data_IF_474494665737
#
_entry.id   IF_474494665737
#
_cell.length_a   1.000
_cell.length_b   1.000
_cell.length_c   1.000
_cell.angle_alpha   90.00
_cell.angle_beta   90.00
_cell.angle_gamma   90.00
#
_symmetry.space_group_name_H-M   'P 1'
#
loop_
_entity.id
_entity.type
_entity.pdbx_description
1 polymer ?
#
# COMPACT_ATOMS: atom_id res chain seq x y z
N UNK A 1 43.97 6.20 62.95
CA UNK A 1 43.61 7.90 62.77
C UNK A 1 44.27 7.94 61.19
N UNK A 2 43.79 8.15 60.28
CA UNK A 2 44.40 7.93 59.09
C UNK A 2 44.75 9.64 59.29
N UNK A 3 46.28 10.07 58.89
CA UNK A 3 46.81 11.25 58.87
C UNK A 3 46.28 11.73 57.31
N UNK A 4 46.03 12.62 57.45
CA UNK A 4 45.56 13.23 56.00
C UNK A 4 46.38 14.58 56.04
N UNK A 5 46.71 14.67 55.07
CA UNK A 5 48.11 16.29 55.01
C UNK A 5 47.43 16.87 54.01
N UNK A 6 47.38 18.08 53.90
CA UNK A 6 47.14 19.00 52.98
C UNK A 6 47.49 19.16 51.62
N UNK A 7 47.10 19.08 50.65
CA UNK A 7 47.67 19.07 49.26
C UNK A 7 47.52 20.75 48.95
N UNK A 8 48.95 21.05 48.35
CA UNK A 8 49.24 22.56 47.93
C UNK A 8 49.21 22.70 47.00
N UNK A 9 48.38 23.32 46.14
CA UNK A 9 48.07 23.70 44.46
C UNK A 9 48.66 24.78 44.15
N UNK A 10 50.28 24.74 44.18
CA UNK A 10 50.87 25.97 43.36
C UNK A 10 50.71 25.67 41.85
N UNK A 11 50.53 26.38 41.42
CA UNK A 11 50.71 26.91 39.58
C UNK A 11 50.82 25.05 38.73
N UNK A 12 49.73 24.80 39.61
CA UNK A 12 49.57 23.14 38.37
C UNK A 12 50.76 21.92 38.75
N UNK A 13 51.39 22.11 40.17
CA UNK A 13 52.78 21.12 40.26
C UNK A 13 51.69 20.88 41.44
N UNK A 14 51.28 19.53 41.75
CA UNK A 14 50.99 18.66 43.12
C UNK A 14 52.70 18.14 43.71
N UNK A 15 52.51 19.12 44.98
CA UNK A 15 54.23 18.72 45.47
C UNK A 15 53.36 18.47 47.34
N UNK A 16 54.03 17.68 47.52
CA UNK A 16 54.03 17.30 48.99
C UNK A 16 54.97 17.89 50.01
N UNK A 17 54.81 18.74 51.34
CA UNK A 17 55.96 19.10 51.88
C UNK A 17 56.32 17.82 52.64
N UNK A 18 57.65 17.63 52.82
CA UNK A 18 58.46 17.05 54.08
C UNK A 18 57.48 17.24 55.39
N UNK A 19 57.84 16.67 56.09
CA UNK A 19 57.48 16.12 57.58
C UNK A 19 58.58 17.31 58.44
N UNK A 20 57.96 18.03 59.15
CA UNK A 20 58.10 19.34 59.42
C UNK A 20 58.47 20.11 59.01
N UNK A 21 58.46 20.38 57.28
CA UNK A 21 58.41 21.76 56.81
C UNK A 21 57.27 22.68 57.01
N UNK A 22 57.36 23.58 57.02
CA UNK A 22 56.36 25.24 57.33
C UNK A 22 56.98 25.85 56.37
N UNK A 23 55.35 26.04 54.90
CA UNK A 23 55.35 27.22 54.14
C UNK A 23 55.34 28.03 54.72
N UNK A 24 56.31 28.91 54.29
CA UNK A 24 56.11 30.58 54.91
C UNK A 24 55.95 31.65 53.80
N UNK A 25 54.91 32.10 54.47
CA UNK A 25 54.07 32.76 53.28
C UNK A 25 53.09 32.17 52.69
N UNK A 26 52.82 31.08 52.60
CA UNK A 26 50.99 30.57 52.79
C UNK A 26 50.02 30.85 53.56
N UNK A 27 49.75 31.56 52.97
CA UNK A 27 47.99 32.30 54.06
C UNK A 27 47.18 31.13 53.59
N UNK A 28 46.40 30.16 55.01
CA UNK A 28 45.54 29.59 55.11
C UNK A 28 44.13 30.54 53.81
N UNK A 29 43.85 30.59 53.05
CA UNK A 29 43.37 30.99 51.94
C UNK A 29 41.55 31.04 52.14
N UNK A 30 40.91 32.06 51.57
CA UNK A 30 39.34 31.57 51.38
C UNK A 30 39.11 30.70 50.15
N UNK A 31 38.81 30.01 49.88
CA UNK A 31 37.89 29.33 48.65
C UNK A 31 36.92 29.95 48.32
N UNK A 32 36.71 31.18 47.49
CA UNK A 32 35.83 31.38 47.29
C UNK A 32 34.56 30.81 45.88
N UNK A 33 33.64 30.51 46.85
CA UNK A 33 32.66 29.98 46.12
C UNK A 33 32.19 30.60 44.19
N UNK A 34 32.32 29.37 43.61
CA UNK A 34 32.33 29.95 41.99
C UNK A 34 32.89 28.56 40.88
N UNK A 35 32.36 28.68 39.52
CA UNK A 35 32.34 28.10 38.65
C UNK A 35 32.00 26.70 39.22
N UNK A 36 31.13 26.11 39.66
CA UNK A 36 30.48 24.98 39.57
C UNK A 36 30.75 24.55 40.90
N UNK A 37 31.49 25.18 42.30
CA UNK A 37 32.20 24.34 43.53
C UNK A 37 30.75 25.48 44.05
N UNK A 38 30.07 24.46 44.85
CA UNK A 38 29.21 25.01 45.84
C UNK A 38 29.46 24.95 47.37
N UNK A 39 29.61 26.77 47.93
CA UNK A 39 30.15 26.34 49.32
C UNK A 39 31.64 26.66 49.25
N UNK A 40 32.19 27.94 50.24
CA UNK A 40 33.73 28.08 50.17
C UNK A 40 33.71 28.09 51.62
N UNK A 41 34.83 28.80 51.73
CA UNK A 41 35.60 29.27 53.15
C UNK A 41 36.86 29.42 53.77
N UNK A 42 37.09 29.51 54.95
CA UNK A 42 38.41 29.67 55.18
C UNK A 42 39.24 27.96 55.71
N UNK A 43 40.42 27.72 54.47
CA UNK A 43 40.86 26.23 54.63
C UNK A 43 42.00 26.42 55.80
N UNK A 44 41.44 26.53 57.06
CA UNK A 44 42.34 26.88 58.38
C UNK A 44 42.84 25.33 58.79
N UNK A 45 43.03 24.19 58.08
CA UNK A 45 43.50 23.11 58.07
C UNK A 45 42.72 22.00 58.79
N UNK A 46 41.57 22.74 58.94
CA UNK A 46 40.23 21.68 59.09
C UNK A 46 39.65 20.67 57.96
N UNK A 47 39.09 19.48 58.25
CA UNK A 47 38.64 18.58 56.81
C UNK A 47 37.24 19.63 56.05
N UNK A 48 37.46 19.81 55.21
CA UNK A 48 36.08 20.89 54.70
C UNK A 48 35.43 19.83 53.59
N UNK A 49 34.16 19.84 53.70
CA UNK A 49 33.51 19.22 52.82
C UNK A 49 33.50 20.02 51.27
N UNK A 50 33.61 19.68 49.70
CA UNK A 50 33.58 20.83 48.94
C UNK A 50 32.40 19.93 48.09
N UNK A 51 30.96 20.72 48.05
CA UNK A 51 30.31 19.93 46.92
C UNK A 51 30.44 20.77 45.45
N UNK A 52 30.01 20.00 44.70
CA UNK A 52 29.91 20.22 43.35
C UNK A 52 28.20 20.75 42.36
N UNK A 53 28.35 22.38 42.56
CA UNK A 53 27.02 22.42 41.76
C UNK A 53 26.94 22.07 40.29
N UNK A 54 26.19 21.43 40.43
CA UNK A 54 25.52 20.94 38.88
C UNK A 54 24.31 21.23 37.98
N UNK A 55 24.53 22.29 36.78
CA UNK A 55 23.63 22.49 36.55
C UNK A 55 22.03 21.59 36.37
N UNK A 56 21.13 22.04 36.22
CA UNK A 56 19.56 21.78 36.11
C UNK A 56 19.38 20.53 34.80
N UNK A 57 19.15 19.02 35.37
CA UNK A 57 19.26 17.75 34.58
C UNK A 57 20.59 17.61 34.39
N UNK A 58 21.36 17.86 34.83
CA UNK A 58 22.97 17.14 34.66
C UNK A 58 22.78 15.72 35.07
N UNK A 59 23.09 15.01 33.88
CA UNK A 59 23.37 13.14 33.36
C UNK A 59 23.73 12.72 35.48
N UNK A 60 24.91 13.38 35.92
CA UNK A 60 25.49 12.87 36.83
C UNK A 60 26.99 13.37 36.97
N UNK A 61 28.14 12.93 37.97
CA UNK A 61 29.43 12.99 38.18
C UNK A 61 30.31 11.64 37.89
N UNK A 62 30.73 11.47 36.75
CA UNK A 62 31.23 10.06 36.74
C UNK A 62 32.56 10.26 36.67
N UNK A 63 33.00 9.38 37.41
CA UNK A 63 34.85 9.50 37.68
C UNK A 63 35.00 7.80 37.04
N UNK A 64 36.08 8.33 36.21
CA UNK A 64 36.58 7.03 35.70
C UNK A 64 37.83 6.51 36.47
N UNK A 65 37.88 5.09 36.91
CA UNK A 65 39.16 4.78 36.95
C UNK A 65 38.90 4.98 39.00
N UNK A 66 39.95 4.19 39.93
CA UNK A 66 40.04 4.09 41.01
C UNK A 66 41.43 4.46 41.62
N UNK A 67 41.36 4.82 42.80
CA UNK A 67 42.44 5.40 43.52
C UNK A 67 42.92 6.89 42.82
N UNK A 68 44.32 7.68 43.29
CA UNK A 68 44.76 8.47 42.78
C UNK A 68 44.97 8.62 41.11
N UNK A 69 44.26 7.79 40.63
CA UNK A 69 44.68 8.41 38.87
C UNK A 69 43.12 8.27 38.64
N UNK A 70 41.90 8.73 39.72
CA UNK A 70 40.93 8.91 38.73
C UNK A 70 40.63 10.22 38.61
N UNK A 71 39.77 10.18 36.96
CA UNK A 71 39.65 11.48 36.17
C UNK A 71 38.15 11.28 35.56
N UNK A 72 37.73 12.91 35.71
CA UNK A 72 36.16 12.81 34.82
C UNK A 72 36.45 12.55 33.12
N UNK A 73 35.82 11.26 32.93
CA UNK A 73 35.27 10.93 31.82
C UNK A 73 34.03 10.46 31.81
N UNK A 74 33.42 10.74 30.20
CA UNK A 74 32.40 9.59 29.93
C UNK A 74 32.39 8.27 30.23
N UNK A 75 31.59 7.58 30.32
CA UNK A 75 31.61 5.73 30.96
C UNK A 75 31.39 5.13 29.54
N UNK A 76 31.35 5.81 28.26
CA UNK A 76 31.17 4.58 27.12
C UNK A 76 29.87 3.98 26.94
N UNK A 77 28.71 4.57 28.10
CA UNK A 77 27.27 4.17 27.58
C UNK A 77 27.13 5.01 25.87
N UNK A 78 26.99 6.26 25.80
CA UNK A 78 26.92 6.78 24.72
C UNK A 78 27.45 6.32 23.34
N UNK A 79 28.89 5.59 23.76
CA UNK A 79 29.15 4.72 22.47
C UNK A 79 29.07 3.66 22.37
N UNK A 80 28.34 2.72 23.33
CA UNK A 80 27.88 1.56 23.22
C UNK A 80 26.00 2.03 22.66
N UNK A 81 25.52 2.67 22.85
CA UNK A 81 24.21 2.89 23.01
C UNK A 81 23.99 3.71 20.59
N UNK A 82 25.13 4.54 20.89
CA UNK A 82 25.58 4.95 19.47
C UNK A 82 26.05 3.42 18.02
N UNK A 83 26.67 2.67 18.73
CA UNK A 83 26.74 1.51 18.00
C UNK A 83 25.76 0.05 18.06
N UNK A 84 25.18 0.34 19.05
CA UNK A 84 23.50 -0.39 18.92
C UNK A 84 22.87 0.09 17.91
N UNK A 85 22.64 1.55 17.63
CA UNK A 85 21.48 2.61 16.65
C UNK A 85 21.94 2.30 15.32
N UNK A 86 23.18 2.04 14.99
CA UNK A 86 23.94 2.01 13.74
C UNK A 86 24.17 0.36 13.56
N UNK A 87 24.05 -0.68 14.68
CA UNK A 87 23.52 -1.88 13.99
C UNK A 87 21.79 -2.14 13.60
N UNK A 88 21.02 -1.63 14.55
CA UNK A 88 19.62 -1.65 14.24
C UNK A 88 19.34 -1.17 12.76
N UNK A 89 20.05 0.31 12.40
CA UNK A 89 19.93 0.36 11.69
C UNK A 89 20.60 -0.03 10.08
N UNK A 90 21.72 -0.67 9.94
CA UNK A 90 22.34 -1.83 9.11
C UNK A 90 21.02 -3.13 8.75
N UNK A 91 20.75 -3.42 9.96
CA UNK A 91 19.51 -4.60 9.96
C UNK A 91 18.18 -4.00 9.54
N UNK A 92 17.49 -3.06 9.28
CA UNK A 92 16.60 -2.50 8.84
C UNK A 92 17.00 -2.28 7.65
N UNK A 93 18.70 -1.36 7.15
CA UNK A 93 18.62 -1.59 5.43
C UNK A 93 18.58 -2.58 4.97
N UNK A 94 19.11 -4.16 5.63
CA UNK A 94 19.51 -4.96 4.49
C UNK A 94 18.36 -5.52 4.90
N UNK A 95 17.25 -6.05 5.65
CA UNK A 95 15.73 -6.47 5.17
C UNK A 95 15.05 -5.81 4.54
N UNK A 96 15.08 -4.41 4.56
CA UNK A 96 15.10 -3.35 3.02
C UNK A 96 15.22 -3.97 1.87
N UNK A 97 16.63 -3.92 1.71
CA UNK A 97 17.06 -4.40 0.64
C UNK A 97 16.87 -6.16 0.05
N UNK A 98 16.85 -6.96 1.03
CA UNK A 98 16.43 -8.36 0.70
C UNK A 98 14.86 -8.47 0.56
N UNK A 99 13.83 -7.49 1.10
CA UNK A 99 12.37 -7.38 0.83
C UNK A 99 12.56 -6.87 -0.73
N UNK A 100 13.24 -6.01 -1.06
CA UNK A 100 13.25 -5.24 -2.70
C UNK A 100 13.44 -6.63 -3.41
N UNK A 101 14.70 -7.38 -3.29
CA UNK A 101 15.51 -8.53 -3.87
C UNK A 101 14.33 -9.93 -4.25
N UNK A 102 13.89 -10.05 -3.00
CA UNK A 102 12.71 -11.07 -3.04
C UNK A 102 11.43 -10.33 -3.92
N UNK A 103 11.31 -9.40 -4.00
CA UNK A 103 10.05 -8.85 -4.63
C UNK A 103 10.07 -8.66 -6.58
N UNK A 104 11.61 -9.06 -6.87
CA UNK A 104 11.98 -9.11 -8.40
C UNK A 104 11.60 -9.94 -8.95
N UNK A 105 11.61 -11.59 -8.33
CA UNK A 105 11.34 -12.60 -9.36
C UNK A 105 10.10 -13.13 -9.60
N UNK A 106 8.87 -13.63 -8.65
CA UNK A 106 7.66 -14.29 -9.61
C UNK A 106 6.39 -13.95 -8.82
N UNK A 107 6.28 -13.43 -7.29
CA UNK A 107 5.47 -13.63 -6.75
C UNK A 107 5.44 -12.40 -5.98
N UNK A 108 4.28 -11.43 -5.94
CA UNK A 108 4.15 -10.25 -5.44
C UNK A 108 4.00 -10.07 -4.27
N UNK A 109 5.53 -9.39 -3.60
CA UNK A 109 5.69 -8.91 -2.06
C UNK A 109 4.96 -7.62 -1.93
N UNK A 110 3.38 -7.99 -1.58
CA UNK A 110 2.43 -6.64 -0.89
C UNK A 110 3.29 -5.49 0.24
N UNK A 111 4.20 -5.62 0.05
CA UNK A 111 4.95 -4.53 1.72
C UNK A 111 5.41 -3.24 1.26
N UNK A 112 5.24 -2.43 0.30
CA UNK A 112 5.16 -0.84 0.01
C UNK A 112 4.43 -0.04 -1.41
N UNK A 113 2.98 0.24 -0.20
CA UNK A 113 1.89 0.96 -0.86
C UNK A 113 2.13 1.32 -2.41
N UNK A 114 3.49 2.11 -2.82
CA UNK A 114 4.00 2.94 -3.88
C UNK A 114 3.86 2.25 -5.09
N UNK A 115 4.92 0.73 -4.61
CA UNK A 115 5.65 -0.57 -5.80
C UNK A 115 4.01 -1.06 -6.45
N UNK A 116 3.01 -0.96 -5.41
CA UNK A 116 1.61 -1.71 -5.94
C UNK A 116 1.32 -0.76 -6.69
N UNK A 117 1.12 0.42 -6.18
CA UNK A 117 0.25 1.36 -6.84
C UNK A 117 0.68 1.43 -8.27
N UNK A 118 2.02 1.54 -8.50
CA UNK A 118 2.82 1.41 -9.82
C UNK A 118 2.48 0.11 -10.88
N UNK A 119 2.60 -0.43 -10.08
CA UNK A 119 1.93 -2.00 -10.82
C UNK A 119 0.77 -2.40 -11.10
N UNK A 120 -0.23 -1.60 -10.16
CA UNK A 120 -1.59 -1.85 -10.65
C UNK A 120 -2.01 -0.76 -11.75
N UNK A 121 -1.22 0.50 -11.99
CA UNK A 121 -1.62 1.30 -12.93
C UNK A 121 -1.23 1.06 -14.57
N UNK A 122 -0.50 -0.40 -14.82
CA UNK A 122 -0.52 -0.64 -15.78
C UNK A 122 -1.37 -2.36 -15.93
N UNK A 123 -2.02 -2.37 -15.22
CA UNK A 123 -3.32 -3.51 -15.37
C UNK A 123 -5.00 -2.77 -15.19
N UNK A 124 -5.29 -4.16 -16.16
CA UNK A 124 -7.04 -3.58 -16.14
C UNK A 124 -7.75 -3.71 -14.85
N UNK A 125 -8.37 -3.09 -13.82
CA UNK A 125 -9.20 -3.68 -12.67
C UNK A 125 -10.08 -4.83 -13.33
N UNK A 126 -9.95 -6.23 -11.98
CA UNK A 126 -11.23 -6.65 -11.82
C UNK A 126 -12.49 -6.33 -11.65
N UNK A 127 -12.60 -5.09 -11.43
CA UNK A 127 -13.91 -4.61 -11.18
C UNK A 127 -14.27 -3.38 -12.66
N UNK A 128 -14.14 -3.74 -13.74
CA UNK A 128 -13.83 -3.17 -14.72
C UNK A 128 -12.97 -2.33 -15.47
N UNK A 129 -12.85 -2.54 -16.47
CA UNK A 129 -11.98 -0.75 -17.05
C UNK A 129 -11.92 -1.13 -18.18
N UNK A 130 -11.86 0.80 -19.15
CA UNK A 130 -11.69 0.51 -20.89
C UNK A 130 -10.01 -0.16 -20.89
N UNK A 131 -9.86 -1.56 -21.62
CA UNK A 131 -8.91 -1.92 -22.26
C UNK A 131 -8.29 -1.08 -23.00
N UNK A 132 -7.22 0.05 -23.24
CA UNK A 132 -7.36 0.90 -24.16
C UNK A 132 -5.53 0.21 -25.18
N UNK A 133 -6.08 -0.12 -26.71
CA UNK A 133 -5.15 -0.88 -27.04
C UNK A 133 -5.79 -2.56 -27.74
N UNK A 134 -4.67 -3.38 -28.29
CA UNK A 134 -4.38 -4.70 -28.24
C UNK A 134 -5.38 -5.73 -27.00
N UNK A 135 -6.61 -6.51 -26.85
CA UNK A 135 -6.57 -6.89 -26.30
C UNK A 135 -6.20 -8.80 -26.56
N UNK A 136 -5.07 -9.12 -26.45
CA UNK A 136 -4.54 -10.62 -26.46
C UNK A 136 -5.38 -11.65 -25.76
N UNK A 137 -5.98 -12.49 -25.46
CA UNK A 137 -6.74 -13.59 -24.54
C UNK A 137 -6.10 -14.98 -25.34
N UNK A 138 -5.08 -15.71 -24.34
CA UNK A 138 -4.12 -16.61 -24.47
C UNK A 138 -5.08 -17.65 -24.88
N UNK A 139 -6.01 -17.93 -24.01
CA UNK A 139 -6.88 -19.29 -24.02
C UNK A 139 -8.69 -19.02 -24.26
N UNK A 140 -9.46 -19.24 -23.77
CA UNK A 140 -11.04 -19.11 -23.98
C UNK A 140 -10.83 -17.92 -23.08
N UNK A 141 -12.28 -16.87 -23.99
CA UNK A 141 -13.17 -16.07 -23.63
C UNK A 141 -14.36 -16.03 -23.93
N UNK A 142 -15.25 -16.11 -22.76
CA UNK A 142 -16.99 -16.54 -22.98
C UNK A 142 -17.47 -14.88 -22.28
N UNK A 143 -18.37 -14.23 -22.65
CA UNK A 143 -19.39 -13.10 -22.41
C UNK A 143 -20.09 -14.10 -21.64
N UNK A 144 -20.44 -13.19 -20.29
CA UNK A 144 -22.11 -13.57 -19.63
C UNK A 144 -23.46 -13.56 -20.95
N UNK A 145 -24.58 -14.22 -20.70
CA UNK A 145 -25.26 -14.43 -21.31
C UNK A 145 -26.88 -13.21 -20.59
N UNK A 146 -27.53 -12.73 -20.80
CA UNK A 146 -28.27 -12.22 -20.63
C UNK A 146 -29.95 -12.71 -20.63
N UNK A 147 -30.48 -13.11 -20.08
CA UNK A 147 -31.94 -14.04 -19.93
C UNK A 147 -32.90 -13.28 -19.77
N UNK A 148 -34.27 -13.32 -20.85
CA UNK A 148 -35.27 -12.53 -20.89
C UNK A 148 -36.30 -13.94 -20.88
N UNK A 149 -37.40 -14.06 -20.60
CA UNK A 149 -38.72 -14.62 -20.31
C UNK A 149 -39.89 -13.67 -20.01
N UNK A 150 -40.74 -14.08 -20.95
CA UNK A 150 -42.01 -13.28 -21.34
C UNK A 150 -42.49 -12.33 -22.69
N UNK A 151 -43.30 -12.08 -22.65
CA UNK A 151 -43.80 -11.08 -23.85
C UNK A 151 -44.02 -9.77 -23.95
N UNK A 152 -44.55 -9.17 -25.43
CA UNK A 152 -44.98 -7.93 -25.46
C UNK A 152 -43.35 -7.47 -25.92
N UNK A 153 -43.18 -6.05 -25.43
CA UNK A 153 -42.00 -5.38 -25.74
C UNK A 153 -40.64 -5.58 -25.10
N UNK A 154 -39.66 -6.39 -25.91
CA UNK A 154 -38.74 -6.89 -25.38
C UNK A 154 -37.54 -6.21 -26.01
N UNK A 155 -36.78 -5.19 -25.10
CA UNK A 155 -35.49 -4.55 -25.06
C UNK A 155 -34.83 -4.99 -23.84
N UNK A 156 -33.41 -5.41 -24.93
CA UNK A 156 -31.98 -6.21 -24.77
C UNK A 156 -31.20 -4.86 -24.01
N UNK A 157 -30.62 -5.26 -23.11
CA UNK A 157 -29.06 -4.33 -22.69
C UNK A 157 -28.21 -4.51 -23.51
N UNK A 158 -27.36 -3.84 -23.85
CA UNK A 158 -25.94 -4.42 -24.87
C UNK A 158 -25.20 -4.09 -24.16
N UNK A 159 -25.32 -3.22 -23.26
CA UNK A 159 -24.15 -2.35 -22.79
C UNK A 159 -23.75 -3.56 -21.37
N UNK A 160 -25.01 -4.05 -20.86
CA UNK A 160 -24.64 -5.86 -20.00
C UNK A 160 -24.02 -6.97 -20.46
N UNK A 161 -24.49 -7.24 -21.75
CA UNK A 161 -24.12 -8.43 -22.29
C UNK A 161 -24.07 -8.42 -24.00
N UNK A 162 -23.38 -8.94 -24.34
CA UNK A 162 -23.09 -9.22 -26.15
C UNK A 162 -24.13 -10.40 -26.42
N UNK A 163 -24.35 -11.14 -25.99
CA UNK A 163 -25.44 -12.54 -25.64
C UNK A 163 -26.36 -12.81 -25.22
N UNK A 164 -27.65 -12.59 -25.12
CA UNK A 164 -28.72 -12.92 -25.29
C UNK A 164 -29.87 -14.15 -25.14
N UNK A 165 -30.30 -14.72 -24.49
CA UNK A 165 -31.34 -15.80 -24.47
C UNK A 165 -32.75 -14.85 -24.38
N UNK A 166 -33.40 -15.32 -25.50
CA UNK A 166 -35.28 -14.56 -24.91
C UNK A 166 -36.05 -15.70 -25.30
N UNK A 167 -36.72 -16.24 -23.98
CA UNK A 167 -38.31 -17.13 -24.24
C UNK A 167 -39.31 -16.29 -24.44
N UNK A 168 -40.01 -16.62 -25.40
CA UNK A 168 -41.20 -16.25 -25.72
C UNK A 168 -42.41 -16.56 -25.21
N UNK A 169 -43.08 -16.04 -24.38
CA UNK A 169 -44.18 -16.72 -23.61
C UNK A 169 -45.90 -15.62 -24.82
N UNK A 170 -45.49 -15.32 -25.40
CA UNK A 170 -46.57 -14.58 -26.19
C UNK A 170 -46.00 -13.91 -27.23
N UNK A 171 -47.10 -13.15 -28.11
CA UNK A 171 -46.62 -12.29 -29.51
C UNK A 171 -45.85 -11.30 -28.78
N UNK A 172 -44.55 -11.07 -29.90
CA UNK A 172 -43.88 -9.96 -29.10
C UNK A 172 -43.09 -9.07 -29.89
N UNK A 173 -42.43 -7.61 -29.52
CA UNK A 173 -41.48 -6.95 -30.75
C UNK A 173 -40.26 -7.03 -29.34
N UNK A 174 -38.91 -7.66 -30.70
CA UNK A 174 -37.89 -6.91 -30.00
C UNK A 174 -37.65 -5.58 -30.33
N UNK A 175 -37.34 -4.66 -29.75
CA UNK A 175 -37.49 -3.39 -30.11
C UNK A 175 -35.81 -3.04 -29.83
N UNK A 176 -35.43 -1.63 -30.02
CA UNK A 176 -33.94 -1.42 -30.07
C UNK A 176 -33.19 -1.28 -28.85
N UNK A 177 -32.48 -2.23 -28.62
CA UNK A 177 -31.14 -2.46 -27.70
C UNK A 177 -30.87 -0.69 -27.00
N UNK A 178 -31.19 -1.12 -25.84
CA UNK A 178 -30.09 0.18 -24.65
C UNK A 178 -28.73 -0.09 -25.29
N UNK A 179 -27.97 0.93 -24.92
CA UNK A 179 -26.73 1.09 -24.37
C UNK A 179 -25.41 0.69 -25.61
N UNK A 180 -26.17 0.45 -26.98
CA UNK A 180 -25.24 -0.76 -27.65
C UNK A 180 -24.26 0.65 -28.47
N UNK A 181 -23.53 -0.26 -29.06
CA UNK A 181 -22.43 0.55 -29.11
C UNK A 181 -21.74 0.26 -30.52
N UNK A 182 -21.57 0.98 -31.41
CA UNK A 182 -20.24 0.87 -32.38
C UNK A 182 -19.61 -0.50 -32.75
N UNK A 183 -19.40 -1.20 -33.73
CA UNK A 183 -18.38 -2.33 -34.01
C UNK A 183 -19.14 -3.68 -32.82
N UNK A 184 -20.19 -3.37 -32.02
CA UNK A 184 -20.42 -4.45 -31.20
C UNK A 184 -20.93 -5.40 -31.99
N UNK A 185 -20.97 -6.77 -31.59
CA UNK A 185 -21.33 -7.53 -31.94
C UNK A 185 -21.93 -9.18 -31.04
N UNK A 186 -22.61 -9.91 -31.49
CA UNK A 186 -23.16 -11.03 -30.48
C UNK A 186 -24.15 -11.81 -31.16
N UNK A 187 -25.39 -12.60 -30.51
CA UNK A 187 -26.36 -13.04 -30.98
C UNK A 187 -27.16 -13.11 -29.88
N UNK A 188 -28.59 -13.09 -30.49
CA UNK A 188 -29.75 -13.63 -29.20
C UNK A 188 -29.90 -15.20 -29.74
N UNK A 189 -30.32 -15.72 -28.96
CA UNK A 189 -30.78 -17.25 -28.99
C UNK A 189 -32.79 -16.68 -28.39
N UNK A 190 -33.24 -17.28 -29.33
CA UNK A 190 -34.80 -17.07 -29.25
C UNK A 190 -35.34 -18.55 -29.39
N UNK A 191 -36.15 -18.86 -28.44
CA UNK A 191 -36.72 -20.03 -28.00
C UNK A 191 -38.48 -19.58 -28.09
N UNK A 192 -38.58 -20.54 -28.61
CA UNK A 192 -40.41 -20.77 -28.68
C UNK A 192 -40.76 -21.46 -26.91
N UNK A 193 -41.96 -21.32 -26.48
CA UNK A 193 -42.65 -21.69 -25.41
C UNK A 193 -42.51 -23.04 -25.40
N UNK A 194 -42.91 -23.88 -24.67
CA UNK A 194 -43.73 -25.32 -25.06
C UNK A 194 -45.19 -25.07 -25.62
N UNK A 195 -45.66 -24.26 -25.84
CA UNK A 195 -46.55 -24.42 -26.89
C UNK A 195 -46.66 -23.90 -28.24
N UNK A 196 -45.12 -22.77 -28.57
CA UNK A 196 -45.02 -22.89 -29.34
C UNK A 196 -46.26 -21.31 -30.08
N UNK A 197 -45.88 -21.01 -31.80
CA UNK A 197 -47.23 -20.01 -32.05
C UNK A 197 -46.83 -18.41 -31.68
N UNK A 198 -45.61 -18.62 -31.30
CA UNK A 198 -45.20 -17.17 -31.34
C UNK A 198 -44.43 -16.39 -31.89
N UNK A 199 -44.94 -14.99 -32.79
CA UNK A 199 -44.25 -14.41 -33.30
C UNK A 199 -43.35 -13.41 -32.80
N UNK A 200 -42.12 -12.75 -33.65
CA UNK A 200 -41.23 -11.71 -33.19
C UNK A 200 -41.66 -10.90 -33.96
N UNK A 201 -42.30 -9.38 -34.22
CA UNK A 201 -41.60 -8.34 -34.89
C UNK A 201 -40.79 -7.83 -34.11
N UNK A 202 -39.52 -6.87 -34.95
CA UNK A 202 -38.24 -6.43 -34.42
C UNK A 202 -38.78 -4.53 -35.03
N UNK A 203 -39.09 -3.65 -34.02
CA UNK A 203 -39.25 -2.32 -34.15
C UNK A 203 -37.61 -1.89 -33.85
N UNK A 204 -37.31 -0.44 -34.05
CA UNK A 204 -35.93 0.45 -34.32
C UNK A 204 -35.05 0.06 -35.53
N UNK A 205 -34.21 0.43 -34.77
CA UNK A 205 -32.96 0.47 -36.70
C UNK A 205 -32.71 -0.83 -37.01
N UNK A 206 -32.91 -1.87 -36.41
CA UNK A 206 -32.98 -3.48 -37.15
C UNK A 206 -33.17 -3.53 -38.87
N UNK A 207 -31.97 -3.92 -38.88
CA UNK A 207 -31.96 -3.87 -40.40
C UNK A 207 -31.67 -5.38 -41.26
N UNK A 208 -32.02 -6.38 -41.81
CA UNK A 208 -32.07 -7.47 -42.27
C UNK A 208 -31.55 -7.44 -43.74
N UNK A 209 -30.96 -8.68 -43.64
CA UNK A 209 -30.24 -8.99 -45.37
C UNK A 209 -31.75 -8.87 -46.05
N UNK A 210 -31.92 -8.25 -47.40
CA UNK A 210 -32.66 -8.07 -48.49
C UNK A 210 -33.72 -7.59 -47.85
N UNK A 211 -33.34 -6.42 -46.44
CA UNK A 211 -34.72 -5.69 -46.50
C UNK A 211 -35.91 -6.42 -45.73
N UNK A 212 -35.90 -7.59 -45.58
CA UNK A 212 -37.08 -8.13 -45.14
C UNK A 212 -36.97 -9.29 -43.59
N UNK A 213 -37.55 -8.86 -42.39
CA UNK A 213 -37.40 -9.58 -41.60
C UNK A 213 -37.63 -11.21 -41.06
N UNK A 214 -37.01 -11.99 -40.83
CA UNK A 214 -37.24 -13.21 -40.72
C UNK A 214 -38.39 -13.89 -40.17
N UNK A 215 -38.79 -15.01 -40.82
CA UNK A 215 -39.95 -15.63 -40.06
C UNK A 215 -39.17 -16.50 -38.87
N UNK A 216 -39.88 -16.39 -37.70
CA UNK A 216 -39.27 -17.33 -36.78
C UNK A 216 -39.97 -18.66 -36.76
N UNK A 217 -39.23 -19.99 -36.55
CA UNK A 217 -39.37 -21.22 -35.90
C UNK A 217 -40.83 -20.85 -34.85
N UNK A 218 -42.18 -21.61 -35.45
CA UNK A 218 -43.00 -21.34 -34.43
C UNK A 218 -43.70 -22.66 -33.67
N UNK A 219 -42.58 -23.45 -33.71
CA UNK A 219 -42.94 -25.05 -33.61
C UNK A 219 -42.77 -24.87 -31.78
N UNK A 220 -43.54 -25.63 -31.40
CA UNK A 220 -43.05 -26.13 -29.62
C UNK A 220 -41.59 -25.70 -28.93
N UNK A 221 -41.19 -25.18 -29.05
CA UNK A 221 -40.23 -25.25 -28.18
C UNK A 221 -38.76 -25.58 -29.45
N UNK A 222 -39.05 -24.52 -30.54
CA UNK A 222 -38.69 -24.44 -31.38
C UNK A 222 -37.29 -23.17 -31.47
N UNK A 223 -36.46 -23.35 -31.65
CA UNK A 223 -35.30 -22.45 -31.82
C UNK A 223 -34.91 -21.68 -32.67
N UNK A 224 -34.30 -20.64 -32.38
CA UNK A 224 -33.85 -19.60 -33.62
C UNK A 224 -32.41 -19.19 -33.17
N UNK A 225 -31.74 -18.40 -33.87
CA UNK A 225 -30.18 -17.44 -33.34
C UNK A 225 -30.29 -16.08 -34.24
N UNK A 226 -30.74 -15.16 -33.91
CA UNK A 226 -30.56 -13.71 -34.27
C UNK A 226 -29.21 -13.18 -34.48
N UNK A 227 -28.12 -13.48 -35.25
CA UNK A 227 -26.82 -12.91 -35.04
C UNK A 227 -26.66 -11.26 -35.70
N UNK A 228 -26.07 -10.65 -34.83
CA UNK A 228 -26.03 -9.18 -35.23
C UNK A 228 -24.97 -8.08 -35.42
N UNK A 229 -24.65 -6.94 -35.72
CA UNK A 229 -23.75 -6.27 -35.69
C UNK A 229 -24.03 -4.76 -35.77
N UNK A 230 -23.89 -4.23 -34.61
CA UNK A 230 -24.26 -2.52 -34.70
C UNK A 230 -22.92 -1.77 -35.53
N UNK A 231 -23.75 -0.77 -36.53
CA UNK A 231 -22.83 -0.38 -36.95
C UNK A 231 -22.77 1.37 -36.43
N UNK A 232 -23.36 1.24 -35.31
CA UNK A 232 -23.57 2.54 -34.52
C UNK A 232 -24.29 2.33 -33.28
N UNK A 233 -24.86 3.15 -32.79
CA UNK A 233 -25.59 3.11 -31.44
C UNK A 233 -27.13 2.43 -31.63
N UNK A 234 -27.69 2.98 -32.72
CA UNK A 234 -29.34 2.87 -33.52
C UNK A 234 -29.20 1.94 -34.42
N UNK A 235 -27.97 1.59 -35.13
CA UNK A 235 -28.42 0.62 -36.36
C UNK A 235 -27.66 -0.60 -36.27
N UNK A 236 -28.80 -1.94 -36.17
CA UNK A 236 -28.63 -3.55 -36.28
C UNK A 236 -29.01 -4.44 -37.06
N UNK A 237 -27.67 -4.38 -37.60
CA UNK A 237 -27.54 -5.31 -39.41
C UNK A 237 -27.72 -6.73 -38.27
N UNK A 238 -28.59 -7.65 -38.88
CA UNK A 238 -28.99 -8.62 -38.65
C UNK A 238 -29.61 -9.64 -39.54
N UNK A 239 -29.35 -11.00 -38.94
CA UNK A 239 -29.31 -12.50 -39.94
C UNK A 239 -30.01 -13.37 -38.51
N UNK A 240 -30.66 -14.25 -39.08
CA UNK A 240 -31.33 -15.20 -38.64
C UNK A 240 -30.99 -17.25 -38.66
N UNK A 241 -30.28 -17.83 -38.15
CA UNK A 241 -30.23 -18.88 -38.35
C UNK A 241 -31.39 -19.79 -37.59
N UNK A 242 -32.01 -19.84 -38.56
CA UNK A 242 -33.45 -20.43 -38.08
C UNK A 242 -33.60 -22.36 -38.33
N UNK A 243 -34.58 -22.70 -37.07
CA UNK A 243 -35.00 -23.92 -37.00
C UNK A 243 -33.43 -24.84 -36.11
N UNK A 244 -33.06 -24.40 -35.66
CA UNK A 244 -31.81 -24.85 -34.54
C UNK A 244 -31.95 -26.01 -33.76
N UNK A 245 -31.74 -27.41 -34.62
CA UNK A 245 -31.88 -28.30 -33.85
C UNK A 245 -30.96 -28.87 -32.79
N UNK A 246 -31.29 -29.39 -31.86
CA UNK A 246 -30.48 -30.12 -30.73
C UNK A 246 -29.91 -31.15 -31.58
N UNK A 247 -28.31 -31.43 -31.94
CA UNK A 247 -27.59 -32.45 -31.88
C UNK A 247 -27.85 -33.82 -30.94
#
# INVERSE_FOLDING_TARGET
MADRRPLVLISGVFSELPAGDTAIGASAGQLTAGSGVAGGGALDGSTRRLDISLAPNASGLIIVGAGDTATLGFDGSHVASGSAALALAGEALASGNAALAVAVPEEGALASGNAALSDLSSKVSKAGDVVSGTLVVTSQSYGTVGSFTGSGVITLDFGANNNHVVTLQGNSTLAAPTTASGGQAGAVVIHQDGTGSRTLAYSGGWSFAGGTAPTLTTTASGTDILVYYCSDSSTFNASTILDVQSA
#
